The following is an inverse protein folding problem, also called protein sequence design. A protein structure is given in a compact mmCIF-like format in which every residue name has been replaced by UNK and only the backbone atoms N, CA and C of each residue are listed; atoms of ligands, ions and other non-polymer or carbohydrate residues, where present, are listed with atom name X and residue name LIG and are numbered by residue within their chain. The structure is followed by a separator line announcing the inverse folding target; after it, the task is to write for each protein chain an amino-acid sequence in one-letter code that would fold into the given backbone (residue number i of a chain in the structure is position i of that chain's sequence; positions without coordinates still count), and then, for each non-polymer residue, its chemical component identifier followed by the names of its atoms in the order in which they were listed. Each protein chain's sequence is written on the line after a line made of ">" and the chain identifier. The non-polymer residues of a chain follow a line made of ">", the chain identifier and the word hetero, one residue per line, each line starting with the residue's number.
data_IF_567106200303
#
_entry.id   IF_567106200303
#
_cell.length_a   1.000
_cell.length_b   1.000
_cell.length_c   1.000
_cell.angle_alpha   90.00
_cell.angle_beta   90.00
_cell.angle_gamma   90.00
#
_symmetry.space_group_name_H-M   'P 1'
#
loop_
_entity.id
_entity.type
_entity.pdbx_description
1 polymer ?
#
# COMPACT_ATOMS: atom_id res chain seq x y z
N UNK A 1 -31.98 51.72 25.60
CA UNK A 1 -31.24 50.99 24.35
C UNK A 1 -32.68 49.88 23.63
N UNK A 2 -33.11 50.30 22.43
CA UNK A 2 -34.86 49.29 22.10
C UNK A 2 -33.65 48.00 21.56
N UNK A 3 -34.53 47.25 21.35
CA UNK A 3 -34.82 45.83 20.61
C UNK A 3 -34.03 46.05 19.01
N UNK A 4 -34.39 47.12 18.58
CA UNK A 4 -33.94 46.84 17.46
C UNK A 4 -32.61 47.92 17.47
N UNK A 5 -31.99 48.36 18.41
CA UNK A 5 -30.68 48.97 18.20
C UNK A 5 -29.84 47.77 18.75
N UNK A 6 -30.24 46.49 19.09
CA UNK A 6 -29.61 45.20 19.48
C UNK A 6 -29.40 44.50 18.60
N UNK A 7 -30.88 44.27 17.86
CA UNK A 7 -30.54 43.31 16.54
C UNK A 7 -29.59 44.35 15.84
N UNK A 8 -29.64 46.01 15.39
CA UNK A 8 -28.94 46.09 14.52
C UNK A 8 -27.05 45.95 15.02
N UNK A 9 -26.63 46.05 16.06
CA UNK A 9 -25.35 46.18 16.39
C UNK A 9 -25.09 44.46 16.21
N UNK A 10 -26.01 43.67 16.28
CA UNK A 10 -25.24 42.11 16.48
C UNK A 10 -25.61 42.11 14.91
N UNK A 11 -26.11 42.28 13.93
CA UNK A 11 -26.38 41.85 12.96
C UNK A 11 -24.75 43.01 12.22
N UNK A 12 -24.52 44.18 12.16
CA UNK A 12 -23.04 44.45 12.15
C UNK A 12 -21.98 43.79 13.19
N UNK A 13 -21.86 42.69 13.85
CA UNK A 13 -21.16 42.33 14.55
C UNK A 13 -20.62 40.68 13.43
N UNK A 14 -22.13 40.62 13.03
CA UNK A 14 -21.53 39.14 12.51
C UNK A 14 -21.09 39.60 10.87
N UNK A 15 -21.72 40.55 10.21
CA UNK A 15 -20.68 40.76 8.89
C UNK A 15 -19.37 41.22 9.66
N UNK A 16 -19.43 42.36 10.35
CA UNK A 16 -17.51 42.47 10.75
C UNK A 16 -17.12 41.17 10.79
N UNK A 17 -17.52 39.83 11.79
CA UNK A 17 -16.89 39.05 11.50
C UNK A 17 -16.96 37.82 10.66
N UNK A 18 -17.53 38.31 9.57
CA UNK A 18 -17.91 36.79 8.03
C UNK A 18 -16.19 36.77 7.45
N UNK A 19 -15.20 37.93 7.34
CA UNK A 19 -14.21 37.92 6.76
C UNK A 19 -13.27 36.43 7.94
N UNK A 20 -13.56 37.06 8.83
CA UNK A 20 -12.74 36.42 9.84
C UNK A 20 -13.12 34.63 9.69
N UNK A 21 -14.11 34.55 9.64
CA UNK A 21 -14.81 33.00 9.49
C UNK A 21 -14.39 32.71 8.30
N UNK A 22 -14.54 33.29 7.00
CA UNK A 22 -14.30 33.02 5.70
C UNK A 22 -12.63 32.40 5.71
N UNK A 23 -11.78 33.24 6.62
CA UNK A 23 -10.79 33.12 6.43
C UNK A 23 -10.17 31.62 7.07
N UNK A 24 -10.58 32.12 8.18
CA UNK A 24 -10.09 30.97 9.19
C UNK A 24 -10.86 29.42 8.63
N UNK A 25 -11.81 29.29 7.42
CA UNK A 25 -12.04 28.01 6.71
C UNK A 25 -11.22 27.65 5.67
N UNK A 26 -10.82 28.71 5.22
CA UNK A 26 -9.76 28.60 4.19
C UNK A 26 -8.40 27.91 4.45
N UNK A 27 -7.76 28.73 5.48
CA UNK A 27 -6.64 28.04 6.38
C UNK A 27 -6.48 26.58 6.74
N UNK A 28 -8.30 26.12 7.24
CA UNK A 28 -8.52 24.90 7.76
C UNK A 28 -8.29 24.08 6.64
N UNK A 29 -8.57 24.47 5.33
CA UNK A 29 -8.63 23.89 4.48
C UNK A 29 -7.40 23.23 3.44
N UNK A 30 -7.10 23.78 3.58
CA UNK A 30 -4.93 24.11 2.92
C UNK A 30 -4.44 23.61 3.71
N UNK A 31 -4.58 23.67 5.08
CA UNK A 31 -4.05 23.38 5.75
C UNK A 31 -4.40 21.42 6.37
N UNK A 32 -5.30 21.32 5.79
CA UNK A 32 -5.86 19.37 5.11
C UNK A 32 -5.30 19.31 4.46
N UNK A 33 -5.36 20.27 2.98
CA UNK A 33 -4.89 19.60 1.95
C UNK A 33 -3.52 19.39 1.61
N UNK A 34 -2.99 20.76 2.66
CA UNK A 34 -1.21 20.44 2.76
C UNK A 34 -0.55 19.38 3.57
N UNK A 35 -1.29 18.60 5.04
CA UNK A 35 -1.07 17.53 5.80
C UNK A 35 -1.73 15.91 5.31
N UNK A 36 -2.61 16.70 4.22
CA UNK A 36 -3.13 15.13 3.47
C UNK A 36 -2.52 14.68 1.78
N UNK A 37 -1.70 15.44 1.75
CA UNK A 37 -0.98 15.14 0.01
C UNK A 37 -0.54 13.81 0.62
N UNK A 38 -0.44 13.04 0.09
CA UNK A 38 0.21 11.43 0.32
C UNK A 38 1.62 11.61 -0.15
N UNK A 39 2.54 11.52 0.78
CA UNK A 39 3.71 11.62 0.20
C UNK A 39 4.73 10.31 -0.24
N UNK A 40 4.70 10.89 -1.42
CA UNK A 40 5.78 9.75 -2.19
C UNK A 40 6.81 9.06 -1.66
N UNK A 41 5.63 8.14 -1.94
CA UNK A 41 6.33 6.53 -1.36
C UNK A 41 7.30 5.92 -2.04
N UNK A 42 8.77 5.71 -0.76
CA UNK A 42 9.64 5.99 -1.44
C UNK A 42 10.21 4.23 -2.09
N UNK A 43 11.03 4.67 -3.26
CA UNK A 43 10.81 3.57 -4.47
C UNK A 43 11.75 2.62 -3.64
N UNK A 44 11.97 1.48 -3.23
CA UNK A 44 13.07 0.70 -2.78
C UNK A 44 13.80 -0.35 -3.95
N UNK A 45 15.18 0.53 -3.96
CA UNK A 45 16.54 0.04 -4.54
C UNK A 45 16.74 -1.56 -4.39
N UNK A 46 16.05 -2.40 -5.33
CA UNK A 46 16.67 -3.37 -5.88
C UNK A 46 18.02 -4.04 -6.17
N UNK A 47 18.43 -4.81 -5.16
CA UNK A 47 19.57 -5.22 -4.92
C UNK A 47 20.15 -6.25 -5.74
N UNK A 48 21.16 -6.96 -6.03
CA UNK A 48 21.29 -7.84 -7.31
C UNK A 48 21.16 -9.16 -6.36
N UNK A 49 20.60 -9.26 -5.16
CA UNK A 49 20.42 -10.75 -4.56
C UNK A 49 19.03 -10.88 -4.60
N UNK A 50 18.25 -9.87 -4.78
CA UNK A 50 16.78 -10.01 -5.13
C UNK A 50 15.80 -11.06 -5.81
N UNK A 51 14.73 -11.14 -5.69
CA UNK A 51 14.51 -12.80 -6.00
C UNK A 51 12.89 -12.17 -6.09
N UNK A 52 12.21 -12.38 -7.43
CA UNK A 52 10.58 -12.46 -7.68
C UNK A 52 10.26 -12.93 -7.39
N UNK A 53 8.84 -13.66 -6.74
CA UNK A 53 7.82 -14.74 -6.51
C UNK A 53 6.80 -14.44 -7.29
N UNK A 54 6.84 -15.23 -8.43
CA UNK A 54 5.63 -14.82 -9.36
C UNK A 54 4.81 -15.87 -9.46
N UNK A 55 3.84 -15.28 -8.29
CA UNK A 55 2.60 -16.05 -8.49
C UNK A 55 1.04 -15.52 -9.06
N UNK A 56 1.52 -14.47 -10.15
CA UNK A 56 0.23 -14.48 -10.56
C UNK A 56 0.17 -15.46 -11.92
N UNK A 57 0.80 -16.29 -11.90
CA UNK A 57 0.26 -17.43 -12.51
C UNK A 57 0.83 -16.54 -14.51
N UNK A 58 0.92 -15.33 -14.71
CA UNK A 58 0.96 -14.68 -16.23
C UNK A 58 2.42 -14.11 -16.48
N UNK A 59 3.08 -14.27 -17.75
CA UNK A 59 4.17 -13.76 -17.87
C UNK A 59 4.59 -11.95 -17.25
N UNK A 60 5.74 -11.40 -16.84
CA UNK A 60 5.77 -10.42 -15.51
C UNK A 60 6.23 -9.43 -16.80
N UNK A 61 5.38 -8.53 -17.07
CA UNK A 61 5.97 -7.03 -18.15
C UNK A 61 7.30 -7.06 -18.22
N UNK A 62 8.03 -6.39 -19.22
CA UNK A 62 9.20 -6.20 -19.09
C UNK A 62 9.30 -4.81 -18.44
N UNK A 63 10.31 -4.65 -17.52
CA UNK A 63 10.51 -3.45 -16.54
C UNK A 63 12.05 -3.79 -16.49
N UNK A 64 12.63 -2.41 -16.89
CA UNK A 64 14.37 -2.08 -16.75
C UNK A 64 14.91 -2.65 -15.78
N UNK A 65 14.31 -2.20 -14.39
CA UNK A 65 14.87 -2.92 -12.98
C UNK A 65 14.79 -4.37 -12.83
N UNK A 66 13.58 -5.07 -13.73
CA UNK A 66 13.28 -6.29 -13.52
C UNK A 66 14.54 -7.61 -14.03
N UNK A 67 14.95 -7.06 -15.32
CA UNK A 67 15.56 -7.30 -16.28
C UNK A 67 16.74 -8.62 -15.28
N UNK A 68 17.41 -8.06 -14.80
CA UNK A 68 18.69 -8.32 -14.11
C UNK A 68 17.98 -9.58 -12.64
N UNK A 69 16.99 -9.85 -12.40
CA UNK A 69 16.50 -10.39 -11.24
C UNK A 69 16.09 -12.14 -11.38
N UNK A 70 16.14 -12.72 -10.38
CA UNK A 70 16.01 -14.04 -10.45
C UNK A 70 14.27 -14.37 -10.03
N UNK A 71 13.87 -14.41 -11.50
CA UNK A 71 12.64 -14.63 -11.32
C UNK A 71 11.96 -16.43 -11.07
N UNK A 72 11.39 -16.79 -9.72
CA UNK A 72 10.98 -17.87 -9.23
C UNK A 72 9.48 -18.04 -10.13
N UNK A 73 8.68 -19.23 -10.71
CA UNK A 73 7.41 -19.15 -11.21
C UNK A 73 7.23 -20.50 -11.00
N UNK A 74 5.71 -20.41 -10.28
CA UNK A 74 5.27 -22.08 -9.77
C UNK A 74 5.33 -22.66 -11.50
N UNK A 75 4.97 -24.44 -11.72
CA UNK A 75 4.79 -24.68 -12.50
C UNK A 75 3.47 -24.47 -13.39
N UNK A 76 2.27 -24.27 -11.84
CA UNK A 76 1.45 -24.49 -12.87
C UNK A 76 0.79 -22.69 -11.99
N UNK A 77 0.06 -22.36 -12.96
CA UNK A 77 -1.14 -21.08 -11.83
C UNK A 77 -1.71 -21.50 -10.53
N UNK A 78 -1.02 -20.93 -9.39
CA UNK A 78 -1.75 -21.16 -8.56
C UNK A 78 -3.62 -20.65 -8.33
N UNK A 79 -4.07 -21.54 -7.76
CA UNK A 79 -5.40 -21.17 -7.69
C UNK A 79 -5.47 -20.94 -6.17
N UNK A 80 -6.37 -20.03 -6.04
CA UNK A 80 -7.17 -19.09 -4.91
C UNK A 80 -8.53 -19.53 -4.59
N UNK A 81 -8.47 -20.47 -3.66
CA UNK A 81 -9.88 -20.96 -3.12
C UNK A 81 -10.40 -19.95 -2.24
N UNK A 82 -11.79 -18.80 -2.91
CA UNK A 82 -12.18 -17.76 -2.12
C UNK A 82 -13.57 -17.48 -1.66
N UNK A 83 -13.98 -19.03 -1.51
CA UNK A 83 -15.44 -19.79 -1.01
C UNK A 83 -15.32 -19.30 0.35
N UNK A 84 -14.30 -19.22 1.08
CA UNK A 84 -14.21 -18.67 2.80
C UNK A 84 -13.02 -18.84 3.30
N UNK A 85 -12.51 -17.48 4.52
CA UNK A 85 -11.36 -17.09 4.98
C UNK A 85 -10.64 -18.68 5.24
N UNK A 86 -11.24 -19.66 5.33
CA UNK A 86 -10.82 -20.87 6.16
C UNK A 86 -9.66 -21.52 4.79
N UNK A 87 -11.04 -21.48 3.56
CA UNK A 87 -10.38 -22.17 2.23
C UNK A 87 -8.97 -20.86 1.21
N UNK A 88 -9.51 -20.05 1.87
CA UNK A 88 -8.28 -19.03 1.10
C UNK A 88 -7.14 -19.16 1.76
N UNK A 89 -7.40 -18.88 3.23
CA UNK A 89 -5.98 -19.20 4.22
C UNK A 89 -5.09 -20.57 3.94
N UNK A 90 -5.70 -21.85 3.68
CA UNK A 90 -5.82 -23.20 3.15
C UNK A 90 -4.66 -23.00 1.98
N UNK A 91 -5.37 -21.82 0.97
CA UNK A 91 -5.04 -21.89 -0.26
C UNK A 91 -3.19 -21.01 -0.44
N UNK A 92 -3.29 -20.05 0.60
CA UNK A 92 -1.84 -19.16 0.39
C UNK A 92 -0.62 -20.41 1.41
N UNK A 93 -1.16 -21.14 2.37
CA UNK A 93 -0.36 -22.31 3.16
C UNK A 93 0.10 -22.63 1.77
N UNK A 94 -0.86 -23.43 0.83
CA UNK A 94 -0.57 -24.27 0.41
C UNK A 94 1.08 -23.64 -0.94
N UNK A 95 0.29 -22.54 -1.48
CA UNK A 95 1.33 -21.62 -2.12
C UNK A 95 2.53 -22.20 -1.26
N UNK A 96 2.94 -21.18 -0.17
CA UNK A 96 3.90 -21.12 0.53
C UNK A 96 4.67 -22.11 1.17
N UNK A 97 4.31 -23.59 0.85
CA UNK A 97 4.58 -24.60 0.58
C UNK A 97 5.00 -25.15 -0.60
N UNK A 98 5.16 -24.36 -1.64
CA UNK A 98 5.11 -25.12 -3.32
C UNK A 98 6.42 -24.61 -3.27
N UNK A 99 6.91 -23.24 -2.83
CA UNK A 99 8.03 -22.41 -2.77
C UNK A 99 8.92 -23.58 -1.99
N UNK A 100 10.59 -23.79 -3.11
CA UNK A 100 11.93 -24.18 -2.43
C UNK A 100 11.93 -23.75 -1.62
N UNK A 101 12.93 -24.28 -0.35
CA UNK A 101 12.56 -24.53 1.00
C UNK A 101 14.17 -23.20 1.39
N UNK A 102 14.41 -22.74 0.61
CA UNK A 102 15.68 -21.27 0.69
C UNK A 102 14.45 -19.95 0.77
N UNK A 103 13.63 -20.22 -0.53
CA UNK A 103 12.48 -19.01 -0.54
C UNK A 103 11.63 -19.19 0.22
N UNK A 104 11.07 -19.84 0.68
CA UNK A 104 10.21 -20.72 2.10
C UNK A 104 10.55 -19.90 3.13
N UNK A 105 11.92 -20.24 3.23
CA UNK A 105 12.40 -19.91 4.32
C UNK A 105 12.64 -17.97 4.61
N UNK A 106 13.34 -17.79 3.50
CA UNK A 106 13.55 -16.51 3.59
C UNK A 106 11.65 -15.18 3.53
N UNK A 107 11.05 -15.93 2.67
CA UNK A 107 9.88 -15.62 2.99
C UNK A 107 9.19 -15.16 4.28
N UNK A 108 9.15 -16.74 4.84
CA UNK A 108 8.11 -16.51 6.62
C UNK A 108 9.20 -15.88 7.43
N UNK A 109 10.29 -14.97 6.92
CA UNK A 109 11.41 -14.28 7.68
C UNK A 109 10.81 -12.60 6.92
N UNK A 110 10.27 -12.51 6.47
CA UNK A 110 9.96 -11.31 5.68
C UNK A 110 10.92 -10.71 5.07
N UNK A 111 12.00 -11.09 4.27
CA UNK A 111 12.81 -11.25 3.50
C UNK A 111 12.87 -9.70 2.98
N UNK A 112 13.49 -8.50 3.27
CA UNK A 112 13.15 -7.52 1.84
C UNK A 112 13.68 -7.95 0.64
N UNK A 113 14.31 -8.91 0.41
CA UNK A 113 14.61 -8.95 -0.82
C UNK A 113 13.61 -10.05 -1.98
N UNK A 114 12.94 -10.24 -1.33
CA UNK A 114 11.62 -10.96 -1.87
C UNK A 114 10.94 -9.97 -2.29
N UNK A 115 10.31 -9.88 -3.36
CA UNK A 115 9.35 -9.32 -4.50
C UNK A 115 8.46 -9.93 -4.56
N UNK A 116 7.43 -9.62 -4.29
CA UNK A 116 6.01 -10.48 -4.48
C UNK A 116 5.01 -9.52 -5.58
N UNK A 117 4.93 -10.10 -6.62
CA UNK A 117 3.54 -9.59 -7.36
C UNK A 117 2.64 -9.89 -7.26
N UNK A 118 1.71 -8.87 -7.19
CA UNK A 118 0.32 -9.31 -6.40
C UNK A 118 -0.52 -9.28 -7.46
N UNK A 119 -0.98 -10.48 -7.83
CA UNK A 119 -2.59 -10.51 -8.69
C UNK A 119 -3.66 -10.06 -8.08
N UNK A 120 -4.56 -9.05 -8.43
CA UNK A 120 -5.47 -8.59 -8.67
C UNK A 120 -6.59 -9.49 -7.05
N UNK A 121 -5.96 -10.27 -6.68
CA UNK A 121 -6.97 -11.38 -5.06
C UNK A 121 -6.53 -10.72 -4.17
N UNK A 122 -6.77 -9.22 -3.67
CA UNK A 122 -6.23 -8.29 -2.67
C UNK A 122 -6.41 -9.33 -1.14
N UNK A 123 -7.43 -10.22 -0.93
CA UNK A 123 -7.95 -10.78 -0.01
C UNK A 123 -7.04 -12.05 0.48
N UNK A 124 -6.18 -12.50 -0.86
CA UNK A 124 -5.30 -13.57 -0.41
C UNK A 124 -4.02 -12.75 -0.11
N UNK A 125 -3.66 -11.86 -0.63
CA UNK A 125 -2.55 -10.69 -0.05
C UNK A 125 -2.86 -10.88 1.48
N UNK A 126 -4.13 -10.21 2.07
CA UNK A 126 -4.15 -10.48 3.39
C UNK A 126 -3.59 -11.18 4.08
N UNK A 127 -3.71 -12.32 3.81
CA UNK A 127 -3.45 -13.61 4.64
C UNK A 127 -1.85 -13.48 4.65
N UNK A 128 -1.76 -13.62 3.23
CA UNK A 128 0.23 -13.85 3.40
C UNK A 128 0.52 -12.75 4.29
N UNK A 129 0.62 -11.67 4.21
CA UNK A 129 0.98 -10.41 4.88
C UNK A 129 0.59 -10.39 6.25
N UNK A 130 -0.41 -11.06 6.73
CA UNK A 130 -0.62 -11.64 8.41
C UNK A 130 0.30 -12.63 8.43
N UNK A 131 -0.12 -13.99 7.47
CA UNK A 131 0.96 -15.03 8.18
C UNK A 131 2.77 -14.28 8.27
N UNK A 132 3.00 -13.82 7.37
CA UNK A 132 4.52 -13.13 7.54
C UNK A 132 4.53 -12.64 8.90
N UNK A 133 4.02 -11.75 8.65
CA UNK A 133 4.22 -10.80 10.10
C UNK A 133 3.95 -11.46 11.38
N UNK A 134 2.86 -12.18 10.96
CA UNK A 134 2.77 -13.32 12.64
C UNK A 134 3.97 -13.97 12.58
N UNK A 135 4.65 -14.53 12.32
CA UNK A 135 5.63 -15.22 12.42
C UNK A 135 7.03 -14.49 12.29
N UNK A 136 7.69 -13.34 11.40
CA UNK A 136 8.65 -12.14 12.06
C UNK A 136 8.61 -11.47 12.30
N UNK A 137 7.52 -10.52 12.35
CA UNK A 137 7.38 -9.14 12.84
C UNK A 137 7.57 -8.15 11.94
N UNK A 138 7.75 -8.76 10.80
CA UNK A 138 8.39 -8.26 9.39
C UNK A 138 7.45 -8.14 7.88
N UNK A 139 7.26 -7.40 7.21
CA UNK A 139 6.79 -6.75 6.09
C UNK A 139 7.50 -7.49 4.64
N UNK A 140 7.25 -8.47 3.85
CA UNK A 140 7.84 -8.25 2.86
C UNK A 140 7.69 -6.99 2.07
N UNK A 141 8.08 -7.24 0.78
CA UNK A 141 8.53 -6.01 -0.23
C UNK A 141 7.61 -6.50 -1.12
N UNK A 142 6.88 -5.73 -1.94
CA UNK A 142 5.21 -5.95 -2.75
C UNK A 142 5.88 -4.68 -4.51
N UNK A 143 5.00 -5.41 -5.03
CA UNK A 143 4.55 -4.73 -6.36
C UNK A 143 3.37 -5.27 -6.90
N UNK A 144 2.82 -4.74 -7.89
CA UNK A 144 1.45 -4.83 -8.68
C UNK A 144 1.57 -4.25 -9.77
N UNK A 145 1.14 -5.50 -10.83
CA UNK A 145 1.02 -4.89 -12.48
C UNK A 145 0.32 -3.58 -12.38
N UNK A 146 0.62 -2.68 -13.66
CA UNK A 146 -0.74 -1.52 -13.67
C UNK A 146 -1.07 -1.29 -15.03
N UNK A 147 -2.23 -1.23 -15.74
CA UNK A 147 -2.50 -1.80 -17.08
C UNK A 147 -1.82 0.41 -16.96
N UNK A 148 -0.98 0.30 -18.38
CA UNK A 148 -0.48 1.64 -19.52
C UNK A 148 -2.20 1.88 -19.99
N UNK A 149 -2.14 3.46 -20.13
CA UNK A 149 -2.66 4.16 -21.73
C UNK A 149 -3.29 3.15 -22.57
N UNK A 150 -1.89 2.48 -23.20
CA UNK A 150 -2.16 2.05 -24.28
C UNK A 150 -2.51 0.31 -24.19
N UNK A 151 -3.18 0.31 -22.87
CA UNK A 151 -3.28 -1.09 -22.72
C UNK A 151 -2.15 -2.00 -22.97
N UNK A 152 -1.03 -1.77 -22.65
CA UNK A 152 0.16 -3.18 -22.15
C UNK A 152 0.09 -2.80 -20.80
N UNK A 153 0.64 -4.03 -19.90
CA UNK A 153 1.14 -3.79 -18.44
C UNK A 153 2.28 -2.87 -18.15
N UNK A 154 3.04 -2.42 -16.94
CA UNK A 154 4.05 -2.44 -16.48
C UNK A 154 4.03 -3.14 -15.30
N UNK A 155 5.16 -3.01 -14.76
CA UNK A 155 5.45 -3.68 -13.54
C UNK A 155 6.27 -2.44 -13.08
N UNK A 156 5.45 -1.66 -11.95
CA UNK A 156 6.16 -0.55 -11.33
C UNK A 156 7.39 -0.99 -10.45
N UNK A 157 8.49 -0.41 -9.87
CA UNK A 157 8.79 -0.52 -9.08
C UNK A 157 8.65 -1.16 -7.96
N UNK A 158 8.92 -2.01 -6.44
CA UNK A 158 8.29 -2.84 -5.46
C UNK A 158 8.53 -1.66 -4.34
N UNK A 159 7.51 -1.86 -3.56
CA UNK A 159 7.74 -0.94 -2.36
C UNK A 159 7.42 -1.71 -1.08
N UNK A 160 8.44 -1.57 0.29
CA UNK A 160 8.57 -1.51 1.36
C UNK A 160 7.50 -1.59 2.28
N UNK A 161 6.73 -2.65 2.55
CA UNK A 161 5.53 -2.25 3.63
C UNK A 161 5.78 -2.16 4.93
N UNK A 162 7.26 -2.55 5.56
CA UNK A 162 7.73 -2.14 6.39
C UNK A 162 8.26 -0.42 6.54
N UNK A 163 8.38 0.21 5.83
CA UNK A 163 8.31 1.69 5.59
C UNK A 163 7.29 2.41 5.25
N UNK A 164 5.97 1.55 4.74
CA UNK A 164 4.59 2.34 4.82
C UNK A 164 4.28 2.46 5.79
N UNK A 165 4.56 1.13 6.75
CA UNK A 165 3.82 0.63 7.99
C UNK A 165 5.07 2.37 9.28
N UNK A 166 5.76 2.40 9.06
CA UNK A 166 6.80 3.93 10.04
C UNK A 166 6.50 4.79 9.58
N UNK A 167 6.10 5.40 8.19
CA UNK A 167 5.57 6.38 8.01
C UNK A 167 4.02 6.68 8.44
N UNK A 168 3.28 5.75 8.03
CA UNK A 168 1.82 5.60 8.88
C UNK A 168 2.03 5.85 10.26
N UNK A 169 3.03 5.58 11.00
CA UNK A 169 3.13 5.47 12.50
C UNK A 169 3.73 7.19 12.72
N UNK A 170 4.58 7.84 11.98
CA UNK A 170 5.01 8.78 12.21
C UNK A 170 3.95 10.07 11.99
N UNK A 171 3.14 9.30 11.13
CA UNK A 171 1.96 10.45 10.79
C UNK A 171 1.22 10.51 11.88
N UNK A 172 0.97 9.59 12.55
CA UNK A 172 0.00 9.23 13.51
C UNK A 172 0.53 9.57 15.28
N UNK A 173 2.13 10.01 15.10
CA UNK A 173 2.38 10.40 16.59
C UNK A 173 2.75 11.93 16.15
N UNK A 174 2.61 12.59 14.90
CA UNK A 174 2.94 13.98 14.61
C UNK A 174 0.84 14.62 14.24
N UNK A 175 0.50 14.02 14.62
CA UNK A 175 -1.61 13.86 15.15
C UNK A 175 -1.45 14.43 16.84
#
# INVERSE_FOLDING_TARGET
>A
MSLYEIFYMLRQAVIAMQPFVVFLTGCFTFYLILRTRPRRLKVQKTDSGSVIINWTGHPLPESDWAKNLRVWTPDKAPYFNTQSWNSLRDSVHKLIRGLPDDLQFRLLKGDPKLIIPIPQLAAGLSVLLATIHGKSGTFPTITCPLRKEDDSFMLPEPVSLSEVRLEARDEREAV
#
